data_IF_232249315398
#
_entry.id   IF_232249315398
#
_cell.length_a   1.000
_cell.length_b   1.000
_cell.length_c   1.000
_cell.angle_alpha   90.00
_cell.angle_beta   90.00
_cell.angle_gamma   90.00
#
_symmetry.space_group_name_H-M   'P 1'
#
loop_
_entity.id
_entity.type
_entity.pdbx_description
1 polymer ?
#
# COMPACT_ATOMS: atom_id res chain seq x y z
N UNK A 1 -10.62 -39.82 9.17
CA UNK A 1 -9.09 -39.58 8.35
C UNK A 1 -9.09 -37.95 7.82
N UNK A 2 -8.32 -37.54 9.16
CA UNK A 2 -7.95 -35.97 8.79
C UNK A 2 -7.28 -36.27 7.24
N UNK A 3 -7.42 -35.54 5.79
CA UNK A 3 -6.10 -35.59 4.39
C UNK A 3 -5.45 -34.74 4.85
N UNK A 4 -4.26 -35.20 5.27
CA UNK A 4 -2.99 -34.41 5.43
C UNK A 4 -2.80 -33.68 4.10
N UNK A 5 -2.90 -32.01 3.79
CA UNK A 5 -2.34 -31.17 2.63
C UNK A 5 -0.60 -31.69 2.39
N UNK A 6 -0.24 -31.79 1.02
CA UNK A 6 1.02 -32.13 0.82
C UNK A 6 1.47 -30.66 0.96
N UNK A 7 2.83 -30.70 0.37
CA UNK A 7 3.27 -28.89 0.30
C UNK A 7 3.03 -28.31 -1.20
N UNK A 8 2.31 -29.19 -1.99
CA UNK A 8 1.55 -28.20 -3.36
C UNK A 8 0.04 -27.71 -2.67
N UNK A 9 -0.53 -28.44 -1.98
CA UNK A 9 -1.68 -27.82 -1.40
C UNK A 9 -1.25 -26.66 -0.56
N UNK A 10 -0.40 -26.75 0.12
CA UNK A 10 0.31 -25.79 1.15
C UNK A 10 0.12 -24.74 0.25
N UNK A 11 1.27 -24.49 -0.89
CA UNK A 11 1.62 -23.18 -1.43
C UNK A 11 0.18 -22.61 -2.15
N UNK A 12 -0.83 -23.79 -2.39
CA UNK A 12 -1.68 -23.31 -3.36
C UNK A 12 -2.53 -22.70 -2.40
N UNK A 13 -2.63 -23.00 -1.27
CA UNK A 13 -3.41 -22.44 -0.57
C UNK A 13 -3.30 -21.08 0.30
N UNK A 14 -1.71 -20.53 0.37
CA UNK A 14 -0.85 -19.54 0.55
C UNK A 14 -1.43 -18.64 -0.20
N UNK A 15 -0.98 -19.26 -1.74
CA UNK A 15 -1.16 -18.20 -2.71
C UNK A 15 -2.58 -17.96 -3.24
N UNK A 16 -3.39 -18.07 -2.97
CA UNK A 16 -4.77 -18.21 -3.10
C UNK A 16 -5.16 -16.78 -2.47
N UNK A 17 -5.16 -17.22 -1.19
CA UNK A 17 -5.18 -16.73 0.70
C UNK A 17 -4.72 -14.84 0.26
N UNK A 18 -2.94 -15.10 -0.45
CA UNK A 18 -2.67 -13.90 -0.64
C UNK A 18 -3.31 -13.20 -1.89
N UNK A 19 -3.63 -13.92 -2.88
CA UNK A 19 -3.99 -13.03 -4.17
C UNK A 19 -6.22 -12.65 -3.33
N UNK A 20 -6.47 -13.19 -2.50
CA UNK A 20 -7.90 -12.63 -2.42
C UNK A 20 -7.16 -11.53 -1.41
N UNK A 21 -6.85 -11.40 -0.56
CA UNK A 21 -6.10 -10.91 0.67
C UNK A 21 -5.98 -9.55 0.14
N UNK A 22 -4.85 -9.56 -0.17
CA UNK A 22 -4.56 -8.67 -1.28
C UNK A 22 -5.33 -7.39 -2.44
N UNK A 23 -5.96 -7.85 -3.38
CA UNK A 23 -7.35 -7.78 -3.62
C UNK A 23 -8.24 -6.90 -3.30
N UNK A 24 -8.85 -7.77 -2.53
CA UNK A 24 -9.86 -7.37 -1.67
C UNK A 24 -9.42 -6.51 -0.63
N UNK A 25 -8.46 -6.77 0.04
CA UNK A 25 -8.42 -5.06 1.10
C UNK A 25 -7.22 -4.16 0.79
N UNK A 26 -6.49 -3.94 -0.67
CA UNK A 26 -6.41 -2.91 -1.09
C UNK A 26 -7.60 -2.17 -1.88
N UNK A 27 -8.31 -2.62 -2.46
CA UNK A 27 -9.27 -1.94 -3.05
C UNK A 27 -10.50 -1.37 -1.90
N UNK A 28 -10.95 -2.19 -0.80
CA UNK A 28 -11.59 -1.46 -0.23
C UNK A 28 -10.75 -0.66 0.80
N UNK A 29 -9.92 -0.69 1.00
CA UNK A 29 -8.46 0.22 2.00
C UNK A 29 -8.00 1.36 0.97
N UNK A 30 -7.81 1.05 -0.03
CA UNK A 30 -7.64 2.59 -0.83
C UNK A 30 -9.03 3.78 -0.54
N UNK A 31 -9.92 2.81 -0.81
CA UNK A 31 -11.14 3.95 -0.97
C UNK A 31 -11.51 4.17 0.23
N UNK A 32 -11.10 3.22 1.66
CA UNK A 32 -11.34 4.63 2.88
C UNK A 32 -10.33 5.27 3.33
N UNK A 33 -9.64 4.94 2.58
CA UNK A 33 -8.12 6.16 2.56
C UNK A 33 -8.55 7.75 2.30
N UNK A 34 -9.49 7.93 1.41
CA UNK A 34 -10.01 8.75 1.16
C UNK A 34 -10.84 9.61 2.06
N UNK A 35 -11.71 8.52 2.64
CA UNK A 35 -12.50 9.01 3.96
C UNK A 35 -12.38 9.62 5.00
N UNK A 36 -11.19 10.65 4.50
CA UNK A 36 -10.17 11.52 6.24
C UNK A 36 -11.40 11.96 7.23
N UNK A 37 -12.66 12.70 6.90
CA UNK A 37 -13.58 13.12 7.90
C UNK A 37 -14.03 11.64 8.47
N UNK A 38 -13.86 10.19 8.55
CA UNK A 38 -14.52 8.97 9.43
C UNK A 38 -12.91 8.76 9.68
N UNK A 39 -13.06 8.89 11.06
CA UNK A 39 -11.76 8.02 11.68
C UNK A 39 -12.34 6.86 11.77
N UNK A 40 -12.91 6.38 11.94
CA UNK A 40 -13.32 4.79 11.75
C UNK A 40 -13.38 4.31 10.74
N UNK A 41 -13.94 4.57 9.28
CA UNK A 41 -13.13 4.13 8.37
C UNK A 41 -11.88 4.39 8.06
N UNK A 42 -11.03 5.51 8.40
CA UNK A 42 -9.51 5.33 7.95
C UNK A 42 -9.24 4.37 8.82
N UNK A 43 -9.51 4.20 10.26
CA UNK A 43 -8.96 3.13 10.69
C UNK A 43 -8.95 1.64 10.46
N UNK A 44 -10.41 1.30 10.09
CA UNK A 44 -10.09 0.28 9.25
C UNK A 44 -9.72 0.10 7.72
N UNK A 45 -9.44 1.24 6.84
CA UNK A 45 -8.93 1.27 5.89
C UNK A 45 -7.58 0.97 6.17
N UNK A 46 -7.06 1.40 6.86
CA UNK A 46 -5.41 1.47 7.47
C UNK A 46 -5.08 -0.61 7.81
N UNK A 47 -6.14 -0.91 8.22
CA UNK A 47 -6.05 -1.87 8.63
C UNK A 47 -6.00 -3.34 7.83
N UNK A 48 -7.05 -2.72 6.66
CA UNK A 48 -7.00 -3.43 5.49
C UNK A 48 -6.02 -2.54 4.82
N UNK A 49 -5.25 -1.90 4.14
CA UNK A 49 -3.89 -2.03 3.59
C UNK A 49 -2.60 -2.84 4.75
N UNK A 50 -3.26 -2.99 5.82
CA UNK A 50 -1.82 -3.32 6.54
C UNK A 50 -1.60 -4.79 6.11
N UNK A 51 -3.00 -5.46 5.69
CA UNK A 51 -2.49 -6.92 5.46
C UNK A 51 -1.79 -7.00 4.25
N UNK A 52 -2.10 -5.75 3.36
CA UNK A 52 -0.91 -5.81 2.01
C UNK A 52 0.51 -5.40 1.94
N UNK A 53 0.67 -5.19 3.54
CA UNK A 53 1.95 -4.78 4.10
C UNK A 53 2.11 -3.43 3.73
N UNK A 54 0.97 -2.45 3.17
CA UNK A 54 1.58 -1.14 2.85
C UNK A 54 0.75 -0.31 3.87
N UNK A 55 1.16 0.01 5.12
CA UNK A 55 0.85 0.88 6.05
C UNK A 55 1.05 2.17 5.63
N UNK A 56 1.87 2.84 5.15
CA UNK A 56 1.78 4.09 4.69
C UNK A 56 1.50 4.11 3.02
N UNK A 57 0.46 3.58 2.79
CA UNK A 57 -0.51 3.80 1.21
C UNK A 57 -1.20 5.32 1.77
N UNK A 58 -2.20 5.29 2.71
CA UNK A 58 -3.14 6.59 3.47
C UNK A 58 -2.73 7.53 3.62
N UNK A 59 -1.18 7.93 3.47
CA UNK A 59 -0.47 8.75 3.46
C UNK A 59 0.13 9.12 2.14
N UNK A 60 0.89 8.70 1.93
CA UNK A 60 1.69 8.56 0.30
C UNK A 60 0.78 8.45 -0.32
N UNK A 61 -0.18 7.52 -0.60
CA UNK A 61 -0.91 7.85 -1.79
C UNK A 61 -2.11 9.36 -2.04
N UNK A 62 -2.46 9.57 -0.65
CA UNK A 62 -3.46 11.08 -0.48
C UNK A 62 -2.61 12.31 -0.78
N UNK A 63 -1.22 11.90 -0.25
CA UNK A 63 -0.64 13.39 -0.11
C UNK A 63 0.53 13.83 -0.79
N UNK A 64 1.14 12.13 -0.98
CA UNK A 64 2.78 12.21 -2.09
C UNK A 64 1.90 11.89 -3.72
N UNK A 65 1.10 10.97 -4.04
CA UNK A 65 0.97 10.67 -5.45
C UNK A 65 -0.22 11.43 -5.83
N UNK A 66 -1.72 11.58 -5.19
CA UNK A 66 -2.51 12.86 -5.34
C UNK A 66 -1.70 13.78 -6.15
N UNK A 67 -1.49 14.03 -5.21
CA UNK A 67 -0.48 15.67 -5.36
C UNK A 67 0.81 15.93 -6.79
N UNK A 68 1.28 14.67 -6.86
CA UNK A 68 2.27 14.78 -8.09
C UNK A 68 2.33 13.68 -9.38
N UNK A 69 0.68 12.85 -9.12
CA UNK A 69 0.77 12.36 -10.06
C UNK A 69 1.13 13.16 -11.58
N UNK A 70 2.32 11.91 -12.55
CA UNK A 70 2.20 12.15 -13.53
C UNK A 70 3.75 13.15 -13.69
N UNK A 71 4.57 13.54 -12.18
CA UNK A 71 5.36 14.41 -12.10
C UNK A 71 7.02 13.20 -12.56
N UNK A 72 8.23 13.66 -12.55
CA UNK A 72 9.04 13.24 -12.12
C UNK A 72 9.01 12.53 -10.80
N UNK A 73 8.77 12.95 -9.98
CA UNK A 73 8.66 12.89 -8.17
C UNK A 73 8.30 11.62 -7.82
N UNK A 74 7.05 11.66 -8.80
CA UNK A 74 5.89 10.63 -7.93
C UNK A 74 6.24 9.20 -8.57
N UNK A 75 6.63 8.30 -7.10
CA UNK A 75 6.70 7.09 -7.34
C UNK A 75 5.98 5.59 -7.98
N UNK A 76 4.85 6.10 -7.96
CA UNK A 76 3.63 5.26 -8.61
C UNK A 76 3.25 5.64 -10.27
N UNK A 77 4.33 6.52 -10.36
CA UNK A 77 3.88 6.95 -12.00
C UNK A 77 5.36 6.71 -12.46
N UNK A 78 4.93 5.41 -13.60
CA UNK A 78 5.71 4.95 -14.49
C UNK A 78 6.41 5.75 -15.83
N UNK A 79 7.87 5.98 -16.13
CA UNK A 79 8.01 6.43 -17.06
C UNK A 79 8.49 5.65 -18.71
N UNK A 80 7.70 6.98 -19.45
CA UNK A 80 7.51 6.38 -20.77
C UNK A 80 8.61 5.09 -20.98
N UNK A 81 8.45 4.02 -21.18
CA UNK A 81 9.37 3.06 -22.34
C UNK A 81 10.05 2.44 -20.39
N UNK A 82 9.68 2.33 -19.79
CA UNK A 82 10.44 1.66 -18.15
C UNK A 82 9.76 0.33 -18.25
N UNK A 83 10.92 -0.18 -17.70
CA UNK A 83 10.67 -1.41 -17.59
C UNK A 83 9.93 -1.89 -16.76
N UNK A 84 8.77 -2.65 -16.69
CA UNK A 84 7.32 -2.95 -15.92
C UNK A 84 8.08 -3.76 -14.78
N UNK A 85 9.22 -4.54 -14.53
CA UNK A 85 9.51 -5.61 -13.20
C UNK A 85 10.53 -5.00 -12.44
N UNK A 86 11.29 -3.52 -13.27
CA UNK A 86 12.38 -2.33 -12.34
C UNK A 86 11.02 -1.74 -11.55
N UNK A 87 10.07 -1.36 -12.26
CA UNK A 87 8.72 -0.20 -11.96
C UNK A 87 8.80 -0.62 -10.80
N UNK A 88 8.14 -2.09 -11.05
CA UNK A 88 6.94 -2.53 -9.68
C UNK A 88 8.38 -2.57 -8.54
N UNK A 89 9.37 -3.16 -8.42
CA UNK A 89 10.28 -3.33 -7.53
C UNK A 89 10.56 -1.82 -6.44
N UNK A 90 10.75 -0.86 -7.88
CA UNK A 90 11.49 0.48 -7.39
C UNK A 90 10.04 1.19 -6.89
N UNK A 91 9.03 0.76 -7.36
CA UNK A 91 7.95 1.32 -6.70
C UNK A 91 7.62 1.52 -4.81
N UNK A 92 7.66 0.23 -5.23
CA UNK A 92 7.31 -0.30 -3.76
C UNK A 92 8.61 -0.06 -2.58
N UNK A 93 9.26 0.41 -2.84
CA UNK A 93 10.27 0.37 -2.06
C UNK A 93 10.59 2.59 -1.56
N UNK A 94 10.30 2.93 -3.10
CA UNK A 94 9.93 4.43 -3.35
C UNK A 94 8.88 5.15 -2.59
N UNK A 95 7.66 4.64 -2.89
CA UNK A 95 6.25 4.44 -1.74
C UNK A 95 6.62 4.43 -0.29
N UNK A 96 7.64 3.64 0.04
CA UNK A 96 7.68 3.28 1.25
C UNK A 96 8.42 4.70 1.99
N UNK A 97 9.29 5.09 1.07
CA UNK A 97 10.34 6.19 1.23
C UNK A 97 9.63 7.59 1.25
N UNK A 98 9.00 7.75 0.30
CA UNK A 98 7.89 8.64 0.10
C UNK A 98 6.76 8.77 1.37
N UNK A 99 6.57 8.10 1.79
CA UNK A 99 5.11 8.00 2.70
C UNK A 99 5.84 8.63 4.39
N UNK A 100 7.22 7.68 4.65
CA UNK A 100 7.73 8.01 5.50
C UNK A 100 8.35 9.58 5.41
N UNK A 101 9.07 10.10 4.76
CA UNK A 101 8.50 11.22 4.40
C UNK A 101 8.24 12.24 4.77
N UNK A 102 6.66 11.99 4.22
CA UNK A 102 5.84 12.72 4.39
C UNK A 102 5.30 12.86 5.71
N UNK A 103 4.79 11.64 6.24
CA UNK A 103 4.71 11.64 7.97
C UNK A 103 5.96 12.51 8.90
N UNK A 104 7.15 12.21 8.78
CA UNK A 104 8.16 12.50 9.46
C UNK A 104 8.32 14.42 8.89
N UNK A 105 7.89 15.13 7.82
CA UNK A 105 7.43 16.21 7.80
C UNK A 105 5.99 16.95 8.23
N UNK A 106 5.32 16.07 8.69
CA UNK A 106 4.17 16.10 9.34
C UNK A 106 4.13 16.17 10.49
N UNK A 107 5.20 15.21 11.48
CA UNK A 107 5.47 15.54 12.75
C UNK A 107 6.15 16.15 13.24
N UNK A 108 7.18 16.74 12.21
CA UNK A 108 8.06 17.82 12.34
C UNK A 108 6.94 19.53 12.91
N UNK A 109 6.03 19.90 11.70
CA UNK A 109 5.03 20.76 11.52
C UNK A 109 4.30 20.99 12.73
N UNK A 110 3.80 19.84 13.67
CA UNK A 110 3.35 19.69 15.00
C UNK A 110 4.04 19.59 16.24
N UNK A 111 5.47 19.53 15.86
CA UNK A 111 5.97 19.68 17.12
C UNK A 111 6.71 18.65 18.11
N UNK A 112 5.83 17.47 16.80
CA UNK A 112 5.75 15.96 18.20
C UNK A 112 7.78 15.59 17.44
N UNK A 113 7.76 15.01 18.69
CA UNK A 113 9.58 14.20 18.75
C UNK A 113 9.25 12.94 18.52
#
# INVERSE_FOLDING_TARGET
>A
MQKSFNLVDKISIIFQAFLLCSTLSIVAGHEMSHRKKNKFDLFIGNWLLAFSCDCNFAIEHVYGHHKNVCLPNDPASAKRGENIYLFILKGIVDEQVSGWELELKRLKRKNIN
#
